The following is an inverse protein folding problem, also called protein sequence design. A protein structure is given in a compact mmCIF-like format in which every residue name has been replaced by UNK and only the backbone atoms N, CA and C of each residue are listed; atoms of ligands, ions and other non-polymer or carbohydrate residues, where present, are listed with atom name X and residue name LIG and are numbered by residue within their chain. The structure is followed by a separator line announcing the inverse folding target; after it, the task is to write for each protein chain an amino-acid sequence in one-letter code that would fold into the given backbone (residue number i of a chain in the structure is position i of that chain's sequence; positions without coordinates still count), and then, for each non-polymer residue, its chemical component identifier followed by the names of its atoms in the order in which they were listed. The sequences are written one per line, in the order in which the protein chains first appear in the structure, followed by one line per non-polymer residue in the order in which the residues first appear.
data_IF_834145247608
#
_entry.id   IF_834145247608
#
_cell.length_a   1.000
_cell.length_b   1.000
_cell.length_c   1.000
_cell.angle_alpha   90.00
_cell.angle_beta   90.00
_cell.angle_gamma   90.00
#
_symmetry.space_group_name_H-M   'P 1'
#
loop_
_entity.id
_entity.type
_entity.pdbx_description
1 polymer ?
#
# COMPACT_ATOMS: atom_id res chain seq x y z
N UNK A 1 2.73 2.53 0.85
CA UNK A 1 2.41 3.60 1.95
C UNK A 1 2.14 3.32 2.78
N UNK A 2 1.76 4.57 3.88
CA UNK A 2 1.57 4.43 5.19
C UNK A 2 0.48 4.37 5.91
N UNK A 3 0.08 4.40 7.21
CA UNK A 3 -0.98 4.53 7.91
C UNK A 3 -1.08 6.00 8.32
N UNK A 4 -2.01 6.97 7.57
CA UNK A 4 -1.94 8.29 8.19
C UNK A 4 -3.03 8.85 8.88
N UNK A 5 -3.69 8.18 9.27
CA UNK A 5 -4.52 7.98 10.67
C UNK A 5 -5.20 6.72 10.89
N UNK A 6 -5.14 7.20 12.27
CA UNK A 6 -6.24 6.16 12.45
C UNK A 6 -7.05 6.19 13.95
N UNK A 7 -8.26 5.67 13.78
CA UNK A 7 -9.80 6.04 14.52
C UNK A 7 -10.80 4.88 15.51
N UNK A 8 -11.17 5.22 15.86
CA UNK A 8 -12.29 4.29 16.48
C UNK A 8 -13.51 4.62 16.65
N UNK A 9 -14.32 3.60 15.93
CA UNK A 9 -15.71 3.92 15.45
C UNK A 9 -16.67 2.97 15.93
N UNK A 10 -17.91 3.27 16.48
CA UNK A 10 -18.99 2.60 17.12
C UNK A 10 -20.08 1.27 15.64
N UNK A 11 -19.81 0.36 16.21
CA UNK A 11 -21.25 -0.56 15.32
C UNK A 11 -21.59 0.30 14.68
N UNK A 12 -21.94 0.33 13.37
CA UNK A 12 -22.96 1.05 12.09
C UNK A 12 -22.25 2.15 11.88
N UNK A 13 -21.49 2.55 11.44
CA UNK A 13 -20.45 3.97 11.35
C UNK A 13 -20.49 3.52 10.05
N UNK A 14 -20.68 4.42 9.06
CA UNK A 14 -20.69 4.30 7.57
C UNK A 14 -19.71 5.34 7.41
N UNK A 15 -18.80 4.37 6.12
CA UNK A 15 -17.44 4.49 5.97
C UNK A 15 -17.40 4.89 4.21
N UNK A 16 -16.57 6.07 4.14
CA UNK A 16 -16.46 6.64 2.47
C UNK A 16 -18.01 7.11 2.34
N UNK A 17 -17.66 7.53 0.64
CA UNK A 17 -18.62 8.04 -0.07
C UNK A 17 -19.72 7.12 -0.39
N UNK A 18 -20.84 8.14 -0.20
CA UNK A 18 -22.35 7.39 -0.34
C UNK A 18 -22.48 5.89 0.95
N UNK A 19 -21.43 5.89 1.71
CA UNK A 19 -21.25 4.82 2.93
C UNK A 19 -22.27 3.59 2.61
N UNK A 20 -21.57 3.08 1.70
CA UNK A 20 -21.94 1.36 1.21
C UNK A 20 -21.56 0.44 2.20
N UNK A 21 -20.56 0.84 2.88
CA UNK A 21 -20.09 -0.13 4.33
C UNK A 21 -20.73 0.69 5.21
N UNK A 22 -21.06 -0.21 6.05
CA UNK A 22 -21.27 -0.20 7.63
C UNK A 22 -20.33 -1.02 8.47
N UNK A 23 -19.54 -0.43 9.68
CA UNK A 23 -19.05 -1.69 10.71
C UNK A 23 -20.12 -2.12 11.42
N UNK A 24 -20.11 -3.44 11.57
CA UNK A 24 -20.53 -4.13 12.09
C UNK A 24 -20.62 -4.38 13.52
N UNK A 25 -19.38 -4.08 14.04
CA UNK A 25 -19.03 -3.95 15.45
C UNK A 25 -17.84 -2.97 15.66
N UNK A 26 -18.33 -2.08 16.70
CA UNK A 26 -16.99 -1.68 17.25
C UNK A 26 -15.32 -1.49 16.61
N UNK A 27 -14.86 -0.91 16.27
CA UNK A 27 -14.25 -1.46 15.58
C UNK A 27 -12.84 -0.09 15.41
N UNK A 28 -11.78 -0.01 14.34
CA UNK A 28 -10.29 0.55 14.64
C UNK A 28 -10.47 0.43 12.73
N UNK A 29 -10.26 1.70 12.29
CA UNK A 29 -10.49 2.21 11.03
C UNK A 29 -9.10 2.69 10.53
N UNK A 30 -8.38 2.44 9.44
CA UNK A 30 -7.30 3.00 9.23
C UNK A 30 -7.01 3.96 8.40
N UNK A 31 -6.36 5.01 7.78
CA UNK A 31 -6.28 5.39 6.50
C UNK A 31 -4.95 5.29 5.90
N UNK A 32 -5.55 5.06 4.26
CA UNK A 32 -4.02 5.01 3.58
C UNK A 32 -4.22 6.12 2.83
N UNK A 33 -3.35 6.90 2.46
CA UNK A 33 -2.74 8.02 1.68
C UNK A 33 -2.50 7.89 0.14
N UNK A 34 -3.20 6.84 -0.25
CA UNK A 34 -3.28 6.71 -1.40
C UNK A 34 -5.33 6.03 -2.06
N UNK A 35 -5.09 6.65 -3.13
CA UNK A 35 -6.56 6.90 -4.17
C UNK A 35 -6.69 6.50 -5.27
N UNK A 36 -7.80 6.61 -6.29
CA UNK A 36 -8.04 6.43 -7.65
C UNK A 36 -6.62 7.31 -8.63
N UNK A 37 -6.09 8.17 -7.91
CA UNK A 37 -5.26 9.67 -8.52
C UNK A 37 -4.18 8.90 -8.59
N UNK A 38 -3.68 7.72 -7.55
CA UNK A 38 -2.36 7.31 -7.79
C UNK A 38 -2.40 5.81 -8.63
N UNK A 39 -3.26 5.62 -9.09
CA UNK A 39 -3.48 4.34 -9.93
C UNK A 39 -4.48 3.53 -9.49
N UNK A 40 -4.59 3.56 -7.87
CA UNK A 40 -5.36 2.39 -7.33
C UNK A 40 -7.24 2.17 -8.23
N UNK A 41 -7.23 1.00 -8.47
CA UNK A 41 -8.59 1.02 -9.15
C UNK A 41 -9.72 0.93 -8.14
N UNK A 42 -10.66 2.09 -8.44
CA UNK A 42 -11.94 2.68 -7.29
C UNK A 42 -12.55 1.47 -7.11
N UNK A 43 -13.21 0.57 -7.55
CA UNK A 43 -13.84 -0.39 -7.32
C UNK A 43 -13.31 -1.63 -6.96
N UNK A 44 -12.09 -1.18 -6.00
CA UNK A 44 -11.11 -2.41 -5.62
C UNK A 44 -11.62 -2.43 -4.16
N UNK A 45 -13.03 -1.94 -3.91
CA UNK A 45 -13.32 -2.63 -2.29
C UNK A 45 -13.25 -4.04 -2.08
N UNK A 46 -12.48 -4.64 -0.71
CA UNK A 46 -12.18 -5.41 -0.20
C UNK A 46 -10.97 -5.89 -0.32
N UNK A 47 -10.34 -5.36 -1.38
CA UNK A 47 -8.95 -5.54 -1.24
C UNK A 47 -8.02 -5.12 -0.05
N UNK A 48 -6.76 -6.21 -0.36
CA UNK A 48 -5.96 -6.72 0.62
C UNK A 48 -4.81 -5.35 1.01
N UNK A 49 -4.39 -5.43 2.30
CA UNK A 49 -3.56 -4.42 2.65
C UNK A 49 -2.75 -4.98 3.70
N UNK A 50 -1.41 -5.10 3.38
CA UNK A 50 -0.69 -5.56 4.51
C UNK A 50 -0.02 -4.24 5.55
N UNK A 51 -0.30 -4.46 7.01
CA UNK A 51 0.08 -2.84 7.84
C UNK A 51 0.91 -3.95 8.42
N UNK A 52 2.05 -3.12 8.62
CA UNK A 52 3.07 -3.76 9.97
C UNK A 52 3.81 -2.72 10.81
N UNK A 53 2.43 -2.97 11.83
CA UNK A 53 2.56 -2.09 13.00
C UNK A 53 4.18 -1.88 13.86
N UNK A 54 4.64 -1.25 14.12
CA UNK A 54 5.87 -0.70 14.98
C UNK A 54 6.81 -0.85 14.06
N UNK A 55 6.56 -0.57 12.57
CA UNK A 55 8.16 -0.18 11.64
C UNK A 55 7.60 0.90 11.22
N UNK A 56 7.59 1.87 11.86
CA UNK A 56 7.20 3.48 11.40
C UNK A 56 8.47 4.01 10.67
N UNK A 57 10.04 3.47 10.90
CA UNK A 57 11.02 4.05 10.97
C UNK A 57 11.68 3.42 9.55
N UNK A 58 10.35 2.46 9.28
CA UNK A 58 11.20 1.74 7.80
C UNK A 58 11.43 2.52 6.82
N UNK A 59 13.08 2.89 6.85
CA UNK A 59 13.38 3.55 5.39
C UNK A 59 13.39 2.73 3.92
N UNK A 60 12.73 3.30 2.95
CA UNK A 60 12.79 3.69 1.64
C UNK A 60 11.74 2.08 1.55
N UNK A 61 10.78 2.12 2.17
CA UNK A 61 9.88 1.49 2.58
C UNK A 61 9.79 -0.21 2.72
N UNK A 62 11.13 -0.41 2.64
CA UNK A 62 11.76 -1.50 3.18
C UNK A 62 11.29 -2.11 4.45
N UNK A 63 10.26 -3.39 4.47
CA UNK A 63 9.99 -3.39 5.90
C UNK A 63 10.85 -4.48 6.75
N UNK A 64 11.65 -4.18 7.82
CA UNK A 64 12.39 -5.04 8.74
C UNK A 64 12.17 -6.36 8.49
N UNK A 65 13.12 -7.33 8.26
CA UNK A 65 12.84 -8.79 8.33
C UNK A 65 11.99 -9.28 9.58
N UNK A 66 12.18 -8.78 11.18
CA UNK A 66 11.42 -9.65 11.84
C UNK A 66 9.98 -8.58 12.22
N UNK A 67 9.98 -7.51 11.47
CA UNK A 67 8.73 -7.23 11.82
C UNK A 67 7.10 -8.21 11.26
N UNK A 68 6.16 -8.32 12.34
CA UNK A 68 5.01 -9.23 11.54
C UNK A 68 4.01 -8.22 11.49
N UNK A 69 3.62 -8.64 10.37
CA UNK A 69 2.63 -8.10 9.35
C UNK A 69 1.66 -8.72 9.35
N UNK A 70 0.34 -8.32 9.15
CA UNK A 70 -1.27 -8.70 9.27
C UNK A 70 -2.26 -7.90 8.19
N UNK A 71 -2.19 -8.61 7.60
CA UNK A 71 -3.39 -8.37 6.48
C UNK A 71 -4.85 -7.97 6.64
N UNK A 72 -5.66 -7.00 6.38
CA UNK A 72 -6.77 -6.30 6.31
C UNK A 72 -7.33 -5.66 5.02
N UNK A 73 -8.61 -5.52 4.99
CA UNK A 73 -8.96 -5.67 3.66
C UNK A 73 -9.35 -4.02 3.55
N UNK A 74 -9.57 -3.79 2.39
CA UNK A 74 -10.19 -2.13 2.26
C UNK A 74 -11.93 -2.04 2.04
N UNK A 75 -12.07 -1.13 3.09
CA UNK A 75 -13.67 -0.54 3.12
C UNK A 75 -14.08 0.11 2.74
N UNK A 76 -15.44 0.37 2.43
CA UNK A 76 -16.35 1.45 1.37
C UNK A 76 -15.85 2.02 -0.07
N UNK A 77 -16.02 2.81 -0.26
CA UNK A 77 -15.12 3.13 -1.83
C UNK A 77 -14.10 4.17 -1.42
N UNK A 78 -13.10 3.44 -2.49
CA UNK A 78 -11.88 3.91 -2.89
C UNK A 78 -11.73 5.55 -3.27
N UNK A 79 -11.30 6.91 -2.42
CA UNK A 79 -11.51 8.14 -2.67
C UNK A 79 -10.27 8.51 -3.54
N UNK A 80 -10.46 9.73 -4.31
CA UNK A 80 -9.34 9.98 -4.90
C UNK A 80 -7.52 10.36 -4.53
N UNK A 81 -7.15 10.14 -3.56
CA UNK A 81 -6.25 10.44 -2.63
C UNK A 81 -6.51 9.66 -1.35
N UNK A 82 -7.27 8.71 -1.07
CA UNK A 82 -7.48 7.76 0.08
C UNK A 82 -8.46 6.56 0.09
N UNK A 83 -7.56 5.71 0.67
CA UNK A 83 -8.96 4.82 1.12
C UNK A 83 -8.65 3.97 2.61
N UNK A 84 -9.70 3.47 2.94
CA UNK A 84 -9.83 3.12 4.37
C UNK A 84 -10.00 1.71 4.47
N UNK A 85 -9.40 1.42 5.46
CA UNK A 85 -8.78 -0.12 5.86
C UNK A 85 -9.23 -0.68 7.05
N UNK A 86 -10.06 -1.81 7.48
CA UNK A 86 -11.09 -2.30 8.83
C UNK A 86 -9.96 -2.77 9.50
N UNK A 87 -9.98 -2.73 10.13
CA UNK A 87 -8.48 -3.75 11.64
C UNK A 87 -8.93 -4.44 12.14
N UNK A 88 -10.76 -4.36 12.52
CA UNK A 88 -11.42 -5.50 12.53
C UNK A 88 -11.33 -5.82 14.14
N UNK A 89 -10.51 -4.94 15.08
CA UNK A 89 -10.90 -5.31 16.48
C UNK A 89 -10.33 -3.42 16.99
N UNK A 90 -11.58 -3.10 17.91
CA UNK A 90 -11.29 -1.76 18.97
C UNK A 90 -9.86 -1.89 19.64
N UNK A 91 -9.11 -0.95 19.89
CA UNK A 91 -8.17 -0.13 20.81
C UNK A 91 -7.06 -0.28 20.09
N UNK A 92 -6.69 -0.34 18.59
CA UNK A 92 -5.79 -0.56 17.92
C UNK A 92 -5.89 1.14 17.66
N UNK A 93 -5.68 2.49 18.13
CA UNK A 93 -5.87 3.66 17.63
C UNK A 93 -4.80 4.26 19.44
N UNK A 94 -4.27 2.88 20.25
CA UNK A 94 -3.06 3.59 20.79
C UNK A 94 -1.76 3.49 20.00
N UNK A 95 -1.27 4.89 20.40
CA UNK A 95 0.06 4.71 19.84
C UNK A 95 1.36 3.80 20.05
N UNK A 96 0.85 3.56 21.58
CA UNK A 96 1.64 1.94 21.84
C UNK A 96 1.65 1.13 20.82
N UNK A 97 0.79 0.89 20.13
CA UNK A 97 0.83 -0.22 19.44
C UNK A 97 1.22 -0.25 17.56
N UNK A 98 1.64 0.77 17.22
CA UNK A 98 2.15 1.53 16.12
C UNK A 98 1.51 1.22 14.97
N UNK A 99 0.45 1.39 14.66
CA UNK A 99 -0.26 1.15 13.39
C UNK A 99 -0.50 2.91 12.83
N UNK A 100 -0.07 3.62 13.48
CA UNK A 100 0.03 5.19 13.35
C UNK A 100 1.51 5.35 12.30
N UNK A 101 1.63 6.19 11.55
CA UNK A 101 2.93 6.01 10.50
C UNK A 101 3.48 4.89 10.09
N UNK A 102 2.58 2.93 10.32
CA UNK A 102 3.28 2.44 10.36
C UNK A 102 3.21 1.71 8.65
N UNK A 103 4.05 0.91 7.97
CA UNK A 103 3.82 0.93 6.72
C UNK A 103 2.58 -0.24 6.13
N UNK A 104 1.91 0.16 5.16
CA UNK A 104 1.08 -0.14 4.68
C UNK A 104 1.14 -1.05 2.83
N UNK A 105 1.20 -1.92 2.70
CA UNK A 105 1.83 -2.42 1.76
C UNK A 105 0.70 -3.19 0.71
N UNK A 106 0.14 -2.57 -0.38
CA UNK A 106 -1.11 -3.32 -1.50
C UNK A 106 -0.19 -4.84 -1.75
N UNK A 107 0.41 -4.85 -2.78
CA UNK A 107 0.80 -6.10 -3.18
C UNK A 107 2.25 -6.03 -3.20
N UNK A 108 2.97 -6.85 -3.28
CA UNK A 108 4.41 -7.50 -3.19
C UNK A 108 4.96 -8.86 -3.20
N UNK A 109 6.27 -8.87 -3.23
CA UNK A 109 6.74 -10.52 -2.85
C UNK A 109 6.64 -10.84 -1.58
N UNK A 110 7.17 -11.90 -1.25
CA UNK A 110 7.10 -12.78 0.06
C UNK A 110 5.35 -13.05 0.90
N UNK A 111 5.60 -12.35 2.05
CA UNK A 111 4.70 -12.42 2.66
C UNK A 111 3.53 -11.46 2.28
N UNK A 112 3.74 -10.45 1.35
CA UNK A 112 2.94 -9.81 0.98
C UNK A 112 1.70 -9.91 -0.01
N UNK A 113 0.47 -9.03 0.05
CA UNK A 113 -0.71 -10.07 -1.03
C UNK A 113 -0.18 -9.92 -2.43
N UNK A 114 -0.68 -10.70 -3.29
CA UNK A 114 -0.43 -11.33 -4.20
C UNK A 114 -1.02 -9.87 -4.87
N UNK A 115 -0.45 -9.58 -6.37
CA UNK A 115 -0.98 -8.57 -7.05
C UNK A 115 -2.46 -9.13 -7.53
N UNK A 116 -2.46 -10.24 -7.80
CA UNK A 116 -3.93 -10.91 -8.33
C UNK A 116 -5.15 -10.46 -7.19
N UNK A 117 -4.74 -10.65 -5.89
CA UNK A 117 -5.99 -10.53 -4.94
C UNK A 117 -5.97 -9.06 -5.10
N UNK A 118 -5.88 -8.30 -5.96
CA UNK A 118 -6.06 -6.74 -5.98
C UNK A 118 -6.92 -7.03 -7.52
N UNK A 119 -6.21 -7.25 -8.83
CA UNK A 119 -6.96 -7.86 -9.71
C UNK A 119 -8.36 -8.18 -9.76
N UNK A 120 -8.58 -9.51 -8.59
CA UNK A 120 -10.04 -9.85 -8.74
C UNK A 120 -11.06 -9.27 -7.77
N UNK A 121 -10.14 -8.45 -6.82
CA UNK A 121 -11.26 -7.06 -6.39
C UNK A 121 -11.46 -5.98 -7.53
N UNK A 122 -10.66 -5.45 -7.89
CA UNK A 122 -10.87 -4.70 -9.38
C UNK A 122 -11.68 -5.11 -10.46
N UNK A 123 -11.62 -6.71 -10.75
CA UNK A 123 -12.64 -7.18 -11.82
C UNK A 123 -11.41 -7.17 -13.07
N UNK A 124 -10.68 -7.16 -12.87
CA UNK A 124 -9.47 -7.02 -14.58
C UNK A 124 -8.15 -7.87 -14.36
N UNK A 125 -6.91 -7.85 -14.54
CA UNK A 125 -6.14 -8.65 -14.35
C UNK A 125 -4.41 -7.62 -13.84
N UNK A 126 -4.03 -8.59 -13.39
CA UNK A 126 -2.77 -7.88 -12.66
C UNK A 126 -1.90 -7.21 -13.38
N UNK A 127 -1.92 -7.44 -14.83
CA UNK A 127 -0.85 -6.49 -15.85
C UNK A 127 -1.79 -4.90 -15.43
N UNK A 128 -2.81 -4.67 -15.52
CA UNK A 128 -3.67 -3.81 -15.20
C UNK A 128 -3.56 -2.76 -14.49
N UNK A 129 -3.35 -3.24 -12.54
CA UNK A 129 -2.48 -3.09 -11.55
C UNK A 129 -1.48 -2.37 -11.66
N UNK A 130 -0.95 -2.84 -12.22
CA UNK A 130 0.86 -2.59 -12.15
C UNK A 130 1.00 -1.19 -12.74
N UNK A 131 0.05 -1.36 -14.26
CA UNK A 131 0.72 -0.61 -14.99
C UNK A 131 -0.02 0.58 -15.15
N UNK A 132 -1.35 0.81 -14.17
CA UNK A 132 -1.87 1.95 -13.77
C UNK A 132 -1.40 2.47 -12.82
N UNK A 133 0.06 2.43 -12.06
CA UNK A 133 0.45 2.94 -11.10
C UNK A 133 0.54 4.78 -11.53
N UNK A 134 0.50 6.03 -11.13
CA UNK A 134 0.81 6.91 -11.82
C UNK A 134 2.10 7.50 -11.41
N UNK A 135 2.29 8.25 -11.88
CA UNK A 135 3.90 9.16 -11.68
C UNK A 135 3.56 9.85 -10.33
N UNK A 136 2.41 10.21 -9.82
CA UNK A 136 2.07 10.68 -8.71
C UNK A 136 2.47 9.77 -7.26
N UNK A 137 3.38 8.22 -7.60
CA UNK A 137 4.05 7.68 -6.69
C UNK A 137 5.08 7.72 -7.03
N UNK A 138 6.14 7.37 -6.17
CA UNK A 138 7.67 7.85 -6.49
C UNK A 138 7.84 6.11 -6.83
N UNK A 139 9.14 6.18 -7.35
CA UNK A 139 9.45 4.58 -7.70
C UNK A 139 11.11 5.02 -7.05
N UNK A 140 11.49 3.76 -6.13
CA UNK A 140 12.38 3.69 -5.89
C UNK A 140 13.31 1.99 -6.83
N UNK A 141 14.38 2.28 -7.03
CA UNK A 141 15.13 1.50 -7.43
C UNK A 141 16.33 1.25 -6.53
N UNK A 142 16.16 -0.15 -5.95
CA UNK A 142 17.02 -0.71 -5.01
C UNK A 142 17.78 -1.93 -5.63
N UNK A 143 18.81 -1.96 -5.43
CA UNK A 143 19.72 -3.21 -5.47
C UNK A 143 20.57 -2.93 -7.18
N UNK A 144 20.58 -1.66 -7.37
CA UNK A 144 20.95 -1.67 -8.87
C UNK A 144 22.54 -1.96 -9.30
N UNK A 145 23.65 -2.91 -8.65
CA UNK A 145 24.63 -2.86 -9.08
C UNK A 145 24.39 -3.91 -10.76
N UNK A 146 23.88 -3.93 -10.85
CA UNK A 146 23.52 -5.64 -12.55
C UNK A 146 23.09 -4.29 -13.23
N UNK A 147 22.38 -3.28 -12.87
CA UNK A 147 21.56 -2.35 -14.12
C UNK A 147 22.31 -1.29 -14.97
N UNK A 148 23.63 -0.86 -13.59
CA UNK A 148 24.71 0.24 -14.11
C UNK A 148 25.75 -1.07 -14.96
N UNK A 149 26.11 -2.17 -14.84
CA UNK A 149 26.85 -2.97 -15.47
C UNK A 149 25.90 -3.22 -17.35
N UNK A 150 24.56 -3.37 -17.17
CA UNK A 150 24.11 -4.07 -18.56
C UNK A 150 23.83 -2.14 -18.95
N UNK A 151 23.37 -1.27 -18.53
CA UNK A 151 23.92 0.29 -19.04
C UNK A 151 25.38 0.32 -20.04
N UNK A 152 26.28 0.08 -19.01
CA UNK A 152 27.59 0.43 -19.68
C UNK A 152 28.23 -0.53 -20.86
N UNK A 153 27.08 -1.69 -20.66
CA UNK A 153 27.83 -2.61 -21.79
C UNK A 153 26.51 -2.19 -22.81
N UNK A 154 25.24 -1.85 -22.72
CA UNK A 154 24.56 -1.38 -24.02
C UNK A 154 24.96 0.06 -24.62
N UNK A 155 25.37 0.72 -23.84
CA UNK A 155 26.18 2.34 -24.31
C UNK A 155 27.18 2.74 -24.58
N UNK A 156 27.94 1.85 -24.53
CA UNK A 156 29.50 1.90 -24.57
C UNK A 156 30.37 2.92 -23.20
N UNK A 157 31.04 3.24 -22.70
CA UNK A 157 31.48 4.16 -21.97
C UNK A 157 32.40 4.89 -23.30
N UNK A 158 31.78 5.44 -24.00
CA UNK A 158 33.18 6.58 -24.86
C UNK A 158 34.12 7.07 -23.97
N UNK A 159 35.25 6.22 -24.48
CA UNK A 159 36.44 7.01 -24.04
C UNK A 159 36.97 7.35 -25.35
N UNK A 160 36.87 8.76 -25.40
CA UNK A 160 37.14 9.80 -25.98
C UNK A 160 38.55 9.08 -26.07
N UNK A 161 39.66 8.94 -27.12
CA UNK A 161 41.12 8.87 -27.29
C UNK A 161 41.81 9.77 -27.73
N UNK A 162 42.09 11.06 -27.21
CA UNK A 162 42.73 11.93 -27.30
C UNK A 162 44.09 11.51 -27.69
N UNK A 163 44.27 11.17 -29.07
CA UNK A 163 45.36 10.99 -29.57
C UNK A 163 46.35 13.02 -30.06
#
# INVERSE_FOLDING_TARGET
SYIAAVKEVPAGQGVSYGLRYHTEKPTTLALVPLGYADGVPRIAENAPVRIYPGAQNAENGSVPNNTEGKTYRVVGRIAMDQMVVDLGEPGLSDPALGYLGAPAILFGAGENPPVEEWADAAQTINYEIVTRISSRVERLYVGGSWVEAELNELWGTGQEQEG
#
